data_IF_910074689094
#
_entry.id   IF_910074689094
#
_cell.length_a   1.000
_cell.length_b   1.000
_cell.length_c   1.000
_cell.angle_alpha   90.00
_cell.angle_beta   90.00
_cell.angle_gamma   90.00
#
_symmetry.space_group_name_H-M   'P 1'
#
loop_
_entity.id
_entity.type
_entity.pdbx_description
1 polymer ?
#
# COMPACT_ATOMS: atom_id res chain seq x y z
N UNK A 1 14.22 -17.99 -0.99
CA UNK A 1 13.86 -17.18 -0.01
C UNK A 1 12.17 -17.52 -0.21
N UNK A 2 11.71 -17.78 0.95
CA UNK A 2 10.52 -18.05 1.31
C UNK A 2 9.84 -17.07 2.68
N UNK A 3 8.82 -16.25 2.07
CA UNK A 3 8.15 -15.23 3.00
C UNK A 3 7.04 -16.09 3.44
N UNK A 4 7.11 -16.21 4.90
CA UNK A 4 6.11 -17.15 5.87
C UNK A 4 5.02 -16.27 6.09
N UNK A 5 4.11 -16.08 5.40
CA UNK A 5 2.70 -15.31 6.09
C UNK A 5 2.15 -15.35 6.85
N UNK A 6 2.79 -14.83 8.35
CA UNK A 6 2.07 -14.89 9.43
C UNK A 6 0.88 -14.11 9.78
N UNK A 7 -0.14 -15.05 9.90
CA UNK A 7 -1.93 -14.78 10.49
C UNK A 7 -1.89 -13.63 11.15
N UNK A 8 -2.85 -12.40 10.66
CA UNK A 8 -2.95 -11.73 11.91
C UNK A 8 -4.23 -12.18 13.14
N UNK A 9 -4.39 -13.42 13.04
CA UNK A 9 -5.07 -14.00 14.54
C UNK A 9 -4.63 -14.14 15.35
N UNK A 10 -3.13 -14.78 15.13
CA UNK A 10 -1.67 -15.24 15.95
C UNK A 10 -1.47 -13.96 16.82
N UNK A 11 -1.36 -12.55 15.79
CA UNK A 11 -0.88 -11.32 16.52
C UNK A 11 -1.96 -10.70 17.85
N UNK A 12 -3.32 -11.30 17.28
CA UNK A 12 -4.67 -10.74 18.03
C UNK A 12 -4.05 -11.95 19.18
N UNK A 13 -3.53 -12.86 19.25
CA UNK A 13 -3.26 -14.52 20.46
C UNK A 13 -2.78 -13.90 20.84
N UNK A 14 -1.18 -13.47 20.85
CA UNK A 14 -0.21 -13.10 21.28
C UNK A 14 -0.81 -11.94 22.34
N UNK A 15 -1.11 -10.89 21.88
CA UNK A 15 -1.49 -9.26 22.57
C UNK A 15 -2.82 -10.11 23.49
N UNK A 16 -3.61 -11.18 23.85
CA UNK A 16 -4.34 -11.35 24.68
C UNK A 16 -4.26 -12.41 25.86
N UNK A 17 -2.67 -12.70 25.51
CA UNK A 17 -1.85 -13.49 26.54
C UNK A 17 -0.94 -12.79 27.61
N UNK A 18 -0.97 -11.69 27.35
CA UNK A 18 0.59 -11.22 28.29
C UNK A 18 -1.00 -10.42 29.59
N UNK A 19 0.02 -10.59 30.60
CA UNK A 19 -1.23 -10.29 32.04
C UNK A 19 -0.89 -8.64 32.08
N UNK A 20 -1.83 -7.86 32.38
CA UNK A 20 -1.75 -6.93 32.15
C UNK A 20 -0.88 -6.34 33.91
N UNK A 21 0.04 -5.56 33.71
CA UNK A 21 0.77 -4.84 35.16
C UNK A 21 -0.32 -4.04 35.92
N UNK A 22 -0.58 -3.49 36.87
CA UNK A 22 -1.98 -3.02 37.18
C UNK A 22 -0.87 -1.45 37.37
N UNK A 23 -1.94 -0.60 36.80
CA UNK A 23 -1.29 0.68 37.10
C UNK A 23 -1.25 1.61 38.56
N UNK A 24 -0.85 1.80 39.43
CA UNK A 24 -0.34 2.43 40.71
C UNK A 24 -0.50 4.25 40.69
N UNK A 25 -1.13 4.26 40.88
CA UNK A 25 -1.93 5.61 41.41
C UNK A 25 -0.87 6.39 42.78
N UNK A 26 -0.40 7.26 43.18
CA UNK A 26 -0.32 7.22 44.24
C UNK A 26 1.27 8.25 44.98
N UNK A 27 0.89 9.66 45.20
CA UNK A 27 1.69 10.80 45.50
C UNK A 27 3.11 10.39 46.60
N UNK A 28 3.59 11.60 46.05
CA UNK A 28 4.69 11.44 46.53
C UNK A 28 4.97 11.26 48.64
N UNK A 29 6.51 11.56 48.37
CA UNK A 29 7.09 12.79 49.58
C UNK A 29 8.53 12.93 49.08
N UNK A 30 8.61 13.86 48.49
CA UNK A 30 10.49 14.13 47.85
C UNK A 30 10.51 15.56 48.43
N UNK A 31 9.20 16.50 49.33
CA UNK A 31 9.64 18.03 49.65
C UNK A 31 10.27 17.99 50.87
N UNK A 32 11.11 17.16 51.32
CA UNK A 32 11.46 17.54 52.79
C UNK A 32 13.29 17.64 53.22
N UNK A 33 13.76 17.88 51.94
CA UNK A 33 15.34 17.53 51.91
C UNK A 33 16.14 18.89 51.33
N UNK A 34 15.18 20.25 51.59
CA UNK A 34 15.80 21.56 51.21
C UNK A 34 15.11 22.55 51.78
N UNK A 35 14.49 22.07 52.60
CA UNK A 35 13.74 23.57 53.55
C UNK A 35 14.84 23.86 54.71
N UNK A 36 16.21 23.15 55.04
CA UNK A 36 17.53 23.14 56.39
C UNK A 36 18.55 23.82 55.72
N UNK A 37 18.22 24.97 55.13
CA UNK A 37 20.15 25.54 54.85
C UNK A 37 19.57 27.16 55.13
N UNK A 38 19.12 27.70 56.38
CA UNK A 38 19.51 28.76 56.70
C UNK A 38 19.19 30.02 55.70
N UNK A 39 18.22 30.86 55.67
CA UNK A 39 17.55 32.46 55.35
C UNK A 39 18.15 32.98 57.20
N UNK A 40 19.48 33.03 56.37
CA UNK A 40 19.75 34.62 58.16
C UNK A 40 18.89 35.73 57.16
N UNK A 41 18.47 35.84 57.67
CA UNK A 41 17.77 37.27 57.88
C UNK A 41 18.42 38.51 58.76
N UNK A 42 19.23 39.20 57.63
CA UNK A 42 19.52 40.29 59.02
C UNK A 42 19.08 41.19 59.78
N UNK A 43 18.94 41.23 60.77
CA UNK A 43 18.16 41.39 61.92
C UNK A 43 19.41 42.54 62.64
N UNK A 44 19.75 43.36 61.99
CA UNK A 44 20.50 44.89 62.73
C UNK A 44 21.09 44.78 64.14
N UNK A 45 22.11 43.65 64.00
CA UNK A 45 23.00 43.25 65.37
C UNK A 45 24.27 43.40 64.71
N UNK A 46 25.63 44.31 64.51
CA UNK A 46 26.92 43.60 64.14
C UNK A 46 27.52 43.00 64.70
N UNK A 47 28.33 42.21 64.32
CA UNK A 47 29.68 40.96 65.02
C UNK A 47 30.65 42.16 64.67
N UNK A 48 31.52 42.39 65.31
CA UNK A 48 32.99 43.10 65.62
C UNK A 48 33.74 42.05 64.04
N UNK A 49 34.36 42.92 63.57
CA UNK A 49 35.04 43.27 62.10
C UNK A 49 36.63 42.17 63.22
N UNK A 50 36.59 40.24 62.47
CA UNK A 50 37.48 39.67 62.39
C UNK A 50 38.83 40.38 61.42
N UNK A 51 40.08 40.34 62.04
CA UNK A 51 41.22 40.87 61.27
C UNK A 51 41.55 40.83 59.91
N UNK A 52 42.30 41.81 59.60
CA UNK A 52 42.71 41.16 57.83
C UNK A 52 43.60 39.85 57.69
N UNK A 53 43.52 39.20 56.73
CA UNK A 53 44.56 38.51 55.91
C UNK A 53 44.04 37.25 55.39
N UNK A 54 42.97 37.58 53.74
CA UNK A 54 43.21 36.42 53.51
C UNK A 54 42.25 36.76 52.38
N UNK A 55 43.28 36.85 50.91
CA UNK A 55 42.15 37.17 49.79
C UNK A 55 41.90 35.52 49.43
N UNK A 56 40.81 35.02 50.09
CA UNK A 56 40.20 33.85 49.26
C UNK A 56 39.24 34.68 48.40
N UNK A 57 39.07 34.58 47.29
CA UNK A 57 38.09 34.25 46.27
C UNK A 57 37.76 35.36 46.18
N UNK A 58 38.24 35.89 44.22
CA UNK A 58 37.20 36.87 43.73
C UNK A 58 35.79 35.90 43.27
N UNK A 59 34.90 36.06 44.15
CA UNK A 59 33.38 35.83 43.59
C UNK A 59 33.17 36.79 42.68
N UNK A 60 33.33 36.34 41.00
CA UNK A 60 32.28 36.92 40.54
C UNK A 60 30.90 36.63 40.79
N UNK A 61 30.42 37.89 40.23
CA UNK A 61 28.78 38.09 40.39
C UNK A 61 28.29 37.22 39.70
N UNK A 62 27.06 36.31 39.90
CA UNK A 62 26.29 35.40 39.20
C UNK A 62 25.50 36.73 37.89
N UNK A 63 26.56 36.34 36.82
CA UNK A 63 26.06 37.31 35.65
C UNK A 63 24.57 36.91 35.29
N UNK A 64 23.89 37.44 35.27
CA UNK A 64 21.98 37.35 35.20
C UNK A 64 22.15 37.29 33.39
N UNK A 65 22.28 35.85 33.14
CA UNK A 65 22.13 35.69 31.66
C UNK A 65 20.64 35.97 31.46
N UNK A 66 20.81 37.26 30.59
CA UNK A 66 19.77 37.85 30.16
C UNK A 66 19.17 36.61 29.07
N UNK A 67 18.00 36.29 29.53
CA UNK A 67 17.56 35.58 28.50
C UNK A 67 17.39 36.13 27.11
N UNK A 68 17.78 35.65 26.10
CA UNK A 68 18.19 36.01 24.90
C UNK A 68 16.72 36.25 24.11
N UNK A 69 16.57 37.97 23.71
CA UNK A 69 14.83 37.80 23.38
C UNK A 69 14.89 37.27 22.39
N UNK A 70 13.91 35.90 22.09
CA UNK A 70 14.29 35.15 21.04
C UNK A 70 12.93 35.79 19.99
N UNK A 71 13.24 36.49 18.94
CA UNK A 71 13.01 37.86 18.31
C UNK A 71 12.34 36.93 17.20
N UNK A 72 11.96 35.94 17.51
CA UNK A 72 10.81 35.05 16.83
C UNK A 72 9.15 35.44 17.25
N UNK A 73 8.52 36.66 16.24
CA UNK A 73 7.26 36.53 15.94
C UNK A 73 6.25 35.78 16.35
N UNK A 74 5.03 35.84 17.14
CA UNK A 74 4.35 34.99 17.01
C UNK A 74 3.53 34.98 15.91
N UNK A 75 3.38 36.20 15.18
CA UNK A 75 3.02 35.90 13.75
C UNK A 75 3.80 35.22 12.85
N UNK A 76 4.82 35.22 12.25
CA UNK A 76 5.75 34.30 11.59
C UNK A 76 5.83 32.81 12.39
N UNK A 77 5.56 32.51 13.26
CA UNK A 77 5.15 31.14 13.27
C UNK A 77 3.97 30.81 13.18
N UNK A 78 2.84 31.44 13.05
CA UNK A 78 0.88 31.04 12.59
C UNK A 78 1.13 31.03 11.09
N UNK A 79 2.27 32.55 10.61
CA UNK A 79 2.33 32.27 8.92
C UNK A 79 3.07 31.38 8.55
N UNK A 80 4.20 30.33 9.11
CA UNK A 80 4.37 29.21 8.46
C UNK A 80 3.71 28.26 8.75
N UNK A 81 2.69 28.21 9.76
CA UNK A 81 1.63 27.03 10.22
C UNK A 81 0.78 26.80 9.31
N UNK A 82 0.41 28.06 9.11
CA UNK A 82 -0.47 28.38 7.44
C UNK A 82 0.13 28.02 6.47
N UNK A 83 1.31 28.28 5.70
CA UNK A 83 1.91 28.00 4.77
C UNK A 83 2.20 26.14 4.63
N UNK A 84 2.36 25.92 5.22
CA UNK A 84 2.91 23.93 6.01
C UNK A 84 1.08 23.26 5.35
N UNK A 85 0.34 24.19 6.47
CA UNK A 85 -1.19 23.30 5.78
C UNK A 85 -1.15 23.57 4.57
N UNK A 86 -1.59 24.46 3.89
CA UNK A 86 -1.55 24.74 2.54
C UNK A 86 -0.79 23.93 1.48
N UNK A 87 0.95 23.81 2.18
CA UNK A 87 1.06 22.94 1.52
C UNK A 87 0.93 21.36 1.44
N UNK A 88 0.77 21.10 2.45
CA UNK A 88 0.15 19.61 2.77
C UNK A 88 -1.03 19.54 2.02
N UNK A 89 -2.25 20.08 1.87
CA UNK A 89 -3.28 20.35 1.29
C UNK A 89 -2.87 20.03 -0.73
N UNK A 90 -2.25 21.07 -0.93
CA UNK A 90 -1.87 21.35 -2.38
C UNK A 90 -1.08 19.84 -2.91
N UNK A 91 0.34 19.22 -1.71
CA UNK A 91 0.66 18.25 -1.75
C UNK A 91 -0.51 16.73 -2.03
N UNK A 92 -1.71 16.66 -1.08
CA UNK A 92 -2.49 15.48 -1.12
C UNK A 92 -3.15 15.81 -2.61
N UNK A 93 -3.28 16.88 -3.00
CA UNK A 93 -4.48 17.07 -4.29
C UNK A 93 -3.67 16.25 -5.11
N UNK A 94 -2.08 16.58 -5.43
CA UNK A 94 -1.49 16.66 -6.33
C UNK A 94 -1.48 14.94 -6.46
N UNK A 95 -1.02 14.51 -5.55
CA UNK A 95 -0.85 12.84 -5.52
C UNK A 95 -2.09 12.34 -6.07
N UNK A 96 -3.49 12.71 -5.34
CA UNK A 96 -4.54 12.37 -5.56
C UNK A 96 -4.69 12.31 -7.37
N UNK A 97 -4.33 13.32 -8.21
CA UNK A 97 -4.33 13.87 -9.36
C UNK A 97 -3.45 12.73 -10.22
N UNK A 98 -2.37 12.60 -9.63
CA UNK A 98 -1.08 11.32 -10.48
C UNK A 98 -2.00 9.76 -9.58
N UNK A 99 -2.27 9.73 -8.68
CA UNK A 99 -3.45 8.45 -9.12
C UNK A 99 -4.54 8.55 -9.85
N UNK A 100 -5.58 9.29 -9.95
CA UNK A 100 -6.58 9.09 -10.76
C UNK A 100 -5.85 9.29 -12.13
N UNK A 101 -4.63 9.89 -12.58
CA UNK A 101 -3.74 9.84 -13.74
C UNK A 101 -3.43 8.50 -14.13
N UNK A 102 -2.68 7.80 -13.25
CA UNK A 102 -2.55 6.41 -13.17
C UNK A 102 -3.49 5.21 -13.61
N UNK A 103 -4.42 5.72 -13.05
CA UNK A 103 -5.58 4.54 -12.88
C UNK A 103 -6.26 4.84 -14.31
N UNK A 104 -6.39 6.00 -14.75
CA UNK A 104 -6.65 6.62 -16.17
C UNK A 104 -6.24 5.62 -17.36
N UNK A 105 -4.47 5.51 -17.51
CA UNK A 105 -3.48 4.95 -17.81
C UNK A 105 -3.63 3.46 -18.01
N UNK A 106 -3.99 2.56 -16.98
CA UNK A 106 -4.26 1.41 -16.28
C UNK A 106 -5.60 1.16 -17.50
N UNK A 107 -6.94 1.76 -16.95
CA UNK A 107 -8.02 1.60 -18.30
C UNK A 107 -7.23 1.88 -19.46
N UNK A 108 -6.87 3.03 -20.13
CA UNK A 108 -6.10 2.96 -21.29
C UNK A 108 -5.88 1.45 -22.01
N UNK A 109 -4.91 1.05 -20.85
CA UNK A 109 -3.95 -0.41 -21.51
C UNK A 109 -4.81 -1.67 -21.25
N UNK A 110 -6.00 -1.39 -20.60
CA UNK A 110 -6.39 -2.34 -20.46
C UNK A 110 -7.92 -2.86 -22.00
N UNK A 111 -8.12 -1.18 -22.37
CA UNK A 111 -9.29 -1.07 -23.30
C UNK A 111 -8.01 -1.80 -24.92
N UNK A 112 -6.74 -1.25 -24.56
CA UNK A 112 -6.02 -1.75 -25.59
C UNK A 112 -5.86 -3.08 -25.93
N UNK A 113 -5.48 -3.74 -25.01
CA UNK A 113 -5.34 -5.35 -24.95
C UNK A 113 -6.60 -5.93 -25.19
N UNK A 114 -7.89 -5.49 -24.76
CA UNK A 114 -9.42 -5.81 -25.24
C UNK A 114 -9.16 -5.82 -27.13
N UNK A 115 -9.00 -4.47 -27.36
CA UNK A 115 -9.18 -4.76 -28.97
C UNK A 115 -7.98 -5.31 -29.49
N UNK A 116 -6.33 -5.52 -29.66
CA UNK A 116 -5.82 -6.20 -29.59
C UNK A 116 -6.37 -7.87 -29.59
N UNK A 117 -7.07 -8.16 -28.41
CA UNK A 117 -7.82 -9.47 -28.60
C UNK A 117 -8.62 -9.80 -29.45
N UNK A 118 -9.70 -9.04 -29.43
CA UNK A 118 -10.90 -8.82 -30.21
C UNK A 118 -9.83 -9.46 -32.11
N UNK A 119 -9.20 -8.79 -32.31
CA UNK A 119 -8.06 -8.33 -33.94
C UNK A 119 -7.69 -9.58 -33.81
N UNK A 120 -7.54 -10.06 -32.73
CA UNK A 120 -6.59 -11.74 -33.18
C UNK A 120 -7.60 -12.99 -33.53
N UNK A 121 -8.81 -12.63 -32.42
CA UNK A 121 -10.30 -13.66 -32.99
C UNK A 121 -10.67 -13.38 -34.05
N UNK A 122 -10.66 -11.97 -34.83
CA UNK A 122 -10.96 -11.65 -35.77
C UNK A 122 -10.22 -12.96 -37.14
N UNK A 123 -9.52 -12.09 -37.19
CA UNK A 123 -8.24 -12.33 -37.60
C UNK A 123 -8.33 -14.06 -37.97
N UNK A 124 -8.11 -14.43 -36.84
CA UNK A 124 -8.29 -16.21 -36.49
C UNK A 124 -9.72 -16.74 -37.10
N UNK A 125 -10.77 -16.30 -37.09
CA UNK A 125 -12.03 -16.16 -37.61
C UNK A 125 -12.13 -16.09 -39.05
N UNK A 126 -11.63 -14.66 -39.78
CA UNK A 126 -11.26 -14.81 -41.01
C UNK A 126 -10.09 -15.69 -41.55
N UNK A 127 -9.35 -16.04 -40.97
CA UNK A 127 -8.41 -17.15 -41.65
C UNK A 127 -9.30 -19.09 -41.60
N UNK A 128 -10.25 -19.29 -41.09
CA UNK A 128 -11.39 -20.19 -40.70
C UNK A 128 -12.00 -19.69 -42.14
N UNK A 129 -12.64 -19.16 -42.44
CA UNK A 129 -13.63 -18.68 -43.34
C UNK A 129 -12.94 -19.01 -44.78
N UNK A 130 -11.89 -18.33 -44.94
CA UNK A 130 -10.91 -17.98 -46.15
C UNK A 130 -10.34 -19.53 -46.36
N UNK A 131 -10.11 -20.61 -45.19
CA UNK A 131 -9.71 -22.02 -45.33
C UNK A 131 -11.30 -22.93 -45.78
N UNK A 132 -12.24 -22.49 -45.21
CA UNK A 132 -13.25 -23.30 -45.48
C UNK A 132 -13.89 -23.30 -47.12
N UNK A 133 -13.67 -21.61 -47.62
CA UNK A 133 -14.06 -21.05 -48.71
C UNK A 133 -12.40 -21.87 -49.85
N UNK A 134 -11.61 -22.02 -49.55
CA UNK A 134 -10.35 -22.45 -50.11
C UNK A 134 -10.59 -24.05 -50.57
N UNK A 135 -10.95 -24.61 -49.29
CA UNK A 135 -11.49 -25.98 -49.21
C UNK A 135 -12.82 -26.63 -50.19
N UNK A 136 -13.50 -25.65 -50.24
CA UNK A 136 -14.80 -25.80 -51.04
C UNK A 136 -14.66 -25.37 -52.17
N UNK A 137 -13.72 -24.22 -52.90
CA UNK A 137 -13.30 -24.04 -53.95
C UNK A 137 -12.82 -25.06 -54.87
N UNK A 138 -11.68 -26.01 -54.33
CA UNK A 138 -10.68 -27.22 -54.13
C UNK A 138 -11.84 -28.44 -54.71
N UNK A 139 -12.88 -28.40 -53.84
CA UNK A 139 -14.08 -29.32 -53.64
C UNK A 139 -14.83 -28.95 -55.28
N UNK A 140 -15.40 -27.82 -55.33
CA UNK A 140 -16.13 -27.77 -56.41
C UNK A 140 -15.32 -27.82 -58.25
N UNK A 141 -13.76 -27.30 -58.18
CA UNK A 141 -12.88 -26.76 -59.21
C UNK A 141 -12.46 -28.54 -59.52
N UNK A 142 -12.04 -29.70 -58.50
CA UNK A 142 -10.91 -30.47 -58.78
C UNK A 142 -12.02 -31.95 -58.37
N UNK A 143 -13.06 -32.01 -57.66
CA UNK A 143 -13.64 -33.21 -57.30
C UNK A 143 -15.00 -32.83 -58.13
N UNK A 144 -15.10 -32.30 -58.58
CA UNK A 144 -16.73 -31.39 -59.23
C UNK A 144 -18.00 -31.88 -57.85
N UNK A 145 -17.64 -31.48 -57.09
CA UNK A 145 -18.67 -31.59 -55.79
C UNK A 145 -19.82 -30.63 -55.61
N UNK A 146 -20.65 -30.99 -56.21
CA UNK A 146 -22.11 -29.95 -56.13
C UNK A 146 -22.44 -29.62 -54.27
N UNK A 147 -22.47 -28.48 -53.81
CA UNK A 147 -23.28 -28.64 -52.91
C UNK A 147 -24.58 -28.91 -52.51
N UNK A 148 -25.08 -30.48 -51.94
CA UNK A 148 -26.06 -30.94 -52.01
C UNK A 148 -27.23 -29.98 -51.30
N UNK A 149 -28.32 -29.53 -51.99
CA UNK A 149 -28.93 -28.57 -51.64
C UNK A 149 -30.05 -29.07 -50.61
N UNK A 150 -30.29 -30.79 -50.33
CA UNK A 150 -30.81 -31.04 -48.92
C UNK A 150 -29.83 -31.36 -48.00
N UNK A 151 -30.42 -31.47 -47.09
CA UNK A 151 -29.67 -31.48 -45.18
C UNK A 151 -29.11 -33.04 -45.53
N UNK A 152 -28.02 -33.91 -45.31
CA UNK A 152 -27.97 -35.11 -45.34
C UNK A 152 -28.63 -35.54 -44.18
N UNK A 153 -29.66 -36.45 -45.13
CA UNK A 153 -30.45 -37.01 -43.32
C UNK A 153 -28.72 -37.64 -42.68
N UNK A 154 -28.59 -37.95 -41.54
CA UNK A 154 -28.09 -38.90 -40.45
C UNK A 154 -28.49 -40.43 -40.58
N UNK A 155 -27.39 -40.88 -42.00
CA UNK A 155 -27.71 -42.19 -42.25
C UNK A 155 -27.47 -43.10 -40.62
N UNK A 156 -28.81 -43.57 -40.24
CA UNK A 156 -28.82 -44.43 -39.03
C UNK A 156 -28.31 -45.75 -39.68
N UNK A 157 -27.06 -45.93 -39.05
CA UNK A 157 -26.05 -47.54 -39.40
C UNK A 157 -26.76 -48.74 -38.80
N UNK A 158 -27.35 -49.46 -39.16
CA UNK A 158 -27.79 -51.11 -38.86
C UNK A 158 -26.94 -51.75 -38.84
N UNK A 159 -26.26 -51.42 -36.87
CA UNK A 159 -25.19 -52.38 -36.87
C UNK A 159 -25.46 -53.99 -37.21
N UNK A 160 -26.76 -54.45 -36.99
CA UNK A 160 -27.15 -55.84 -37.71
C UNK A 160 -27.01 -56.50 -38.86
N UNK A 161 -26.99 -55.25 -40.18
CA UNK A 161 -26.48 -55.64 -41.57
C UNK A 161 -25.15 -55.72 -40.98
N UNK A 162 -24.50 -54.94 -40.39
CA UNK A 162 -22.81 -54.95 -40.42
C UNK A 162 -22.05 -56.75 -40.15
N UNK A 163 -23.17 -56.94 -39.17
CA UNK A 163 -22.85 -58.61 -38.78
C UNK A 163 -23.02 -59.35 -39.64
N UNK A 164 -23.68 -59.20 -40.15
CA UNK A 164 -24.56 -60.06 -41.53
C UNK A 164 -23.70 -59.94 -42.58
N UNK A 165 -22.64 -58.70 -43.00
CA UNK A 165 -22.02 -58.64 -44.21
C UNK A 165 -20.05 -59.26 -43.68
N UNK A 166 -19.99 -59.07 -42.43
CA UNK A 166 -18.50 -59.59 -41.59
C UNK A 166 -19.03 -60.91 -42.01
N UNK A 167 -20.16 -61.78 -41.51
CA UNK A 167 -20.34 -63.52 -41.20
C UNK A 167 -20.32 -63.42 -42.61
N UNK A 168 -20.52 -62.89 -43.66
CA UNK A 168 -20.21 -63.28 -45.26
C UNK A 168 -19.26 -63.17 -45.84
N UNK A 169 -18.50 -62.17 -45.44
CA UNK A 169 -17.08 -61.53 -45.94
C UNK A 169 -15.93 -61.99 -45.31
N UNK A 170 -16.11 -63.20 -44.19
CA UNK A 170 -15.22 -63.80 -43.44
C UNK A 170 -15.49 -65.49 -43.78
N UNK A 171 -15.72 -66.09 -45.02
CA UNK A 171 -16.06 -66.99 -45.26
C UNK A 171 -15.53 -67.46 -46.65
N UNK A 172 -14.08 -66.51 -47.12
CA UNK A 172 -13.37 -67.16 -48.20
C UNK A 172 -11.56 -66.90 -47.58
#
# INVERSE_FOLDING_TARGET
MARVYRNSAEILAERAMSPEKPAAGGKGPESQARQQERRLIYNGTMPPPPPLETPTGIQLPPTNRKFAKRKVSPSNVMLILMAAAAAIVLYISNVIAVNQLANDIHKGEVRLQDIFSEQEILRARINQMSSLERVRKRAEDELALKNPSNIPGMIEVDQDKIRTIEEASGKR
#
